data_IF_076037631805
#
_entry.id   IF_076037631805
#
_cell.length_a   1.000
_cell.length_b   1.000
_cell.length_c   1.000
_cell.angle_alpha   90.00
_cell.angle_beta   90.00
_cell.angle_gamma   90.00
#
_symmetry.space_group_name_H-M   'P 1'
#
loop_
_entity.id
_entity.type
_entity.pdbx_description
1 polymer ?
#
# COMPACT_ATOMS: atom_id res chain seq x y z
N UNK A 1 -2.83 13.35 -19.26
CA UNK A 1 -3.35 12.49 -17.93
C UNK A 1 -2.05 13.06 -16.72
N UNK A 2 -1.10 14.06 -17.32
CA UNK A 2 -0.65 14.90 -15.99
C UNK A 2 -2.14 16.11 -15.17
N UNK A 3 -2.09 15.79 -14.08
CA UNK A 3 -2.93 16.84 -13.33
C UNK A 3 -4.68 15.78 -12.96
N UNK A 4 -4.23 14.84 -13.36
CA UNK A 4 -5.92 14.05 -13.07
C UNK A 4 -5.20 13.52 -11.75
N UNK A 5 -4.48 12.80 -11.94
CA UNK A 5 -3.33 11.82 -10.71
C UNK A 5 -3.63 12.70 -9.33
N UNK A 6 -2.76 13.89 -9.82
CA UNK A 6 -2.59 14.83 -8.50
C UNK A 6 -4.42 15.56 -7.81
N UNK A 7 -5.40 15.40 -8.73
CA UNK A 7 -6.78 15.53 -8.29
C UNK A 7 -7.23 14.35 -7.22
N UNK A 8 -7.02 13.36 -8.30
CA UNK A 8 -7.24 11.96 -7.31
C UNK A 8 -6.15 11.41 -6.09
N UNK A 9 -5.63 12.05 -6.38
CA UNK A 9 -4.36 12.27 -4.71
C UNK A 9 -4.89 12.98 -3.70
N UNK A 10 -5.50 14.24 -4.02
CA UNK A 10 -5.97 15.26 -3.17
C UNK A 10 -8.02 14.63 -2.57
N UNK A 11 -8.58 14.26 -3.72
CA UNK A 11 -9.46 12.91 -2.90
C UNK A 11 -9.68 11.86 -2.72
N UNK A 12 -8.52 11.72 -2.36
CA UNK A 12 -8.45 10.13 -1.65
C UNK A 12 -7.64 10.75 -0.46
N UNK A 13 -7.33 11.93 0.12
CA UNK A 13 -6.86 12.23 1.11
C UNK A 13 -7.84 12.58 2.14
N UNK A 14 -8.66 13.81 1.45
CA UNK A 14 -10.01 14.39 2.00
C UNK A 14 -11.10 12.48 2.40
N UNK A 15 -10.94 11.70 1.37
CA UNK A 15 -11.57 10.32 1.85
C UNK A 15 -11.12 9.66 3.00
N UNK A 16 -9.32 9.79 3.06
CA UNK A 16 -8.56 9.36 4.21
C UNK A 16 -8.86 9.65 5.66
N UNK A 17 -8.94 11.29 5.46
CA UNK A 17 -9.44 11.82 6.39
C UNK A 17 -10.75 11.81 7.42
N UNK A 18 -11.28 11.62 6.40
CA UNK A 18 -12.81 11.37 6.64
C UNK A 18 -13.46 10.22 8.02
N UNK A 19 -13.21 10.56 9.75
CA UNK A 19 -13.06 9.69 10.65
C UNK A 19 -14.94 9.42 10.81
N UNK A 20 -15.77 9.40 9.66
CA UNK A 20 -16.89 8.67 9.73
C UNK A 20 -16.60 7.23 9.13
N UNK A 21 -14.99 7.25 8.40
CA UNK A 21 -15.21 5.92 7.66
C UNK A 21 -14.36 4.73 8.85
N UNK A 22 -14.58 3.61 8.31
CA UNK A 22 -13.81 2.82 9.18
C UNK A 22 -12.31 3.07 9.51
N UNK A 23 -11.65 2.84 10.09
CA UNK A 23 -10.29 2.77 9.97
C UNK A 23 -9.61 1.95 8.74
N UNK A 24 -9.73 0.84 8.49
CA UNK A 24 -9.63 0.09 7.27
C UNK A 24 -9.77 0.72 5.96
N UNK A 25 -11.31 1.56 6.00
CA UNK A 25 -11.22 2.71 4.74
C UNK A 25 -10.36 3.58 4.74
N UNK A 26 -10.02 4.05 5.11
CA UNK A 26 -9.57 5.05 5.59
C UNK A 26 -8.16 5.03 5.51
N UNK A 27 -7.19 3.56 5.95
CA UNK A 27 -5.99 3.04 5.45
C UNK A 27 -5.95 2.80 3.95
N UNK A 28 -7.14 2.12 3.25
CA UNK A 28 -7.24 2.20 1.68
C UNK A 28 -7.22 3.28 1.62
N UNK A 29 -7.62 4.21 1.45
CA UNK A 29 -7.76 5.48 1.35
C UNK A 29 -6.22 6.08 1.22
N UNK A 30 -5.50 5.79 2.04
CA UNK A 30 -4.22 6.58 2.40
C UNK A 30 -3.33 5.60 0.98
N UNK A 31 -3.32 3.85 1.27
CA UNK A 31 -2.91 3.53 0.16
C UNK A 31 -3.39 4.27 -1.68
N UNK A 32 -4.43 4.36 -1.83
CA UNK A 32 -5.10 5.02 -3.38
C UNK A 32 -4.02 6.65 -3.47
N UNK A 33 -3.93 7.71 -2.13
CA UNK A 33 -3.12 8.35 -2.48
C UNK A 33 -1.77 8.05 -2.83
N UNK A 34 -1.23 7.00 -2.32
CA UNK A 34 0.13 6.83 -2.47
C UNK A 34 0.22 6.48 -3.97
N UNK A 35 -0.79 5.74 -4.40
CA UNK A 35 -0.40 4.80 -5.59
C UNK A 35 -0.58 6.13 -6.89
N UNK A 36 -1.71 6.97 -6.47
CA UNK A 36 -1.79 7.72 -7.42
C UNK A 36 -0.68 9.13 -7.94
N UNK A 37 0.10 8.92 -6.42
CA UNK A 37 1.13 10.39 -6.18
C UNK A 37 2.61 9.44 -7.05
N UNK A 38 2.28 8.35 -7.01
CA UNK A 38 3.30 7.39 -7.46
C UNK A 38 3.25 7.17 -9.37
N UNK A 39 2.07 7.15 -9.57
CA UNK A 39 2.06 7.32 -10.96
C UNK A 39 2.15 8.73 -11.53
N UNK A 40 1.94 9.70 -10.36
CA UNK A 40 2.05 11.25 -10.99
C UNK A 40 4.31 11.67 -11.29
N UNK A 41 4.71 10.73 -10.18
CA UNK A 41 5.55 10.75 -10.25
C UNK A 41 5.97 11.29 -9.06
N UNK A 42 5.38 11.78 -8.38
CA UNK A 42 5.95 12.06 -6.73
C UNK A 42 6.11 10.84 -5.52
N UNK A 43 7.35 10.28 -5.99
CA UNK A 43 7.71 9.06 -4.84
C UNK A 43 8.22 9.21 -3.71
N UNK A 44 8.48 10.17 -3.30
CA UNK A 44 8.56 10.60 -1.84
C UNK A 44 7.76 10.66 -0.88
N UNK A 45 6.79 11.39 -1.32
CA UNK A 45 5.19 11.55 -0.43
C UNK A 45 4.70 9.90 -1.11
N UNK A 46 4.58 9.51 -2.22
CA UNK A 46 4.21 8.47 -2.31
C UNK A 46 4.51 7.57 -1.31
N UNK A 47 5.96 6.60 -0.96
CA UNK A 47 6.02 6.06 -0.22
C UNK A 47 6.05 6.25 1.38
N UNK A 48 5.81 7.23 1.80
CA UNK A 48 5.29 8.20 3.07
C UNK A 48 3.79 7.73 2.93
N UNK A 49 3.13 8.07 2.14
CA UNK A 49 1.34 7.35 2.19
C UNK A 49 1.36 6.16 2.39
N UNK A 50 2.09 5.27 1.77
CA UNK A 50 2.07 3.91 1.65
C UNK A 50 2.19 3.28 3.26
N UNK A 51 3.83 3.75 3.10
CA UNK A 51 4.21 2.63 4.73
C UNK A 51 2.89 3.17 5.57
N UNK A 52 2.91 4.56 6.15
CA UNK A 52 1.31 4.87 7.19
C UNK A 52 0.44 3.69 6.82
N UNK A 53 -0.34 3.20 5.51
CA UNK A 53 -1.24 2.82 5.30
C UNK A 53 -0.69 1.07 5.26
N UNK A 54 0.42 0.87 5.39
CA UNK A 54 0.69 -0.58 5.25
C UNK A 54 1.05 -0.65 6.62
N UNK A 55 1.42 0.32 7.61
CA UNK A 55 1.06 -0.02 9.09
C UNK A 55 -0.10 0.24 9.61
N UNK A 56 -1.01 0.88 9.53
CA UNK A 56 -2.79 1.18 9.48
C UNK A 56 -2.90 -0.68 9.21
N UNK A 57 -2.81 -1.11 8.14
CA UNK A 57 -2.99 -2.65 7.64
C UNK A 57 -2.48 -3.81 9.00
N UNK A 58 -1.35 -3.47 9.10
CA UNK A 58 -0.57 -4.42 10.43
C UNK A 58 -1.16 -4.74 11.54
N UNK A 59 -1.60 -3.04 11.90
CA UNK A 59 -2.41 -2.84 13.13
C UNK A 59 -3.93 -3.35 13.33
N UNK A 60 -4.20 -3.36 12.15
CA UNK A 60 -5.74 -3.98 11.95
C UNK A 60 -5.72 -5.64 11.19
N UNK A 61 -4.53 -5.95 11.80
CA UNK A 61 -4.70 -7.69 11.07
C UNK A 61 -4.87 -7.75 9.42
N UNK A 62 -4.97 -6.66 8.91
CA UNK A 62 -5.30 -6.62 7.65
C UNK A 62 -4.45 -7.29 6.19
N UNK A 63 -4.24 -9.20 6.80
CA UNK A 63 -3.35 -9.83 5.96
C UNK A 63 -2.88 -9.26 4.37
N UNK A 64 -3.85 -9.58 3.45
CA UNK A 64 -4.32 -9.42 2.36
C UNK A 64 -3.87 -7.85 1.61
N UNK A 65 -4.87 -6.96 2.80
CA UNK A 65 -4.44 -5.35 1.92
C UNK A 65 -2.78 -5.44 2.85
N UNK A 66 -2.29 -5.16 3.56
CA UNK A 66 -1.05 -5.70 4.06
C UNK A 66 0.12 -5.69 2.97
N UNK A 67 -0.07 -7.00 2.30
CA UNK A 67 0.60 -7.62 1.37
C UNK A 67 0.44 -6.95 -0.26
N UNK A 68 -0.69 -6.67 -0.55
CA UNK A 68 -1.02 -5.51 -1.47
C UNK A 68 -0.18 -3.84 -1.28
N UNK A 69 -0.84 -3.84 0.16
CA UNK A 69 0.08 -2.63 0.19
C UNK A 69 2.12 -2.57 0.20
N UNK A 70 2.34 -3.48 0.72
CA UNK A 70 3.95 -4.09 0.81
C UNK A 70 3.93 -4.03 -1.09
N UNK A 71 3.27 -4.75 -2.00
CA UNK A 71 3.96 -4.59 -3.20
C UNK A 71 4.00 -3.05 -3.99
N UNK A 72 2.72 -2.12 -3.44
CA UNK A 72 2.75 -1.19 -4.32
C UNK A 72 4.14 -0.09 -3.71
N UNK A 73 3.98 -0.68 -2.47
CA UNK A 73 5.10 0.24 -1.77
C UNK A 73 6.80 0.15 -1.97
N UNK A 74 7.01 -1.75 -3.02
CA UNK A 74 7.46 -2.05 -3.85
C UNK A 74 8.47 -1.19 -5.14
N UNK A 75 6.72 -0.65 -5.75
CA UNK A 75 6.78 -0.15 -6.92
C UNK A 75 7.44 1.56 -6.47
N UNK A 76 6.76 1.97 -5.66
CA UNK A 76 7.43 3.11 -5.30
C UNK A 76 8.76 3.79 -5.26
N UNK A 77 9.37 2.73 -4.40
CA UNK A 77 10.67 2.60 -4.30
C UNK A 77 11.67 2.62 -5.40
N UNK A 78 10.90 1.34 -6.39
CA UNK A 78 11.35 1.27 -7.74
C UNK A 78 11.54 2.69 -8.49
N UNK A 79 10.53 3.62 -8.70
CA UNK A 79 9.90 5.02 -8.97
C UNK A 79 11.55 5.61 -8.91
N UNK A 80 11.66 5.41 -7.31
CA UNK A 80 12.95 5.89 -6.62
C UNK A 80 14.30 5.36 -7.34
N UNK A 81 14.01 4.40 -7.88
CA UNK A 81 15.84 3.90 -8.34
C UNK A 81 16.15 3.22 -6.39
N UNK A 82 15.45 3.29 -5.62
CA UNK A 82 15.92 2.35 -4.24
C UNK A 82 15.59 1.04 -4.90
N UNK A 83 15.95 -0.21 -5.85
CA UNK A 83 15.80 -1.00 -5.93
C UNK A 83 16.26 -2.09 -4.25
N UNK A 84 16.95 -1.71 -4.25
CA UNK A 84 17.10 -2.94 -3.09
C UNK A 84 15.62 -2.86 -1.72
N UNK A 85 15.17 -1.50 -1.56
CA UNK A 85 13.96 -1.64 -0.80
C UNK A 85 13.01 -2.47 -1.68
N UNK A 86 12.70 -2.03 -3.01
CA UNK A 86 11.90 -2.76 -3.47
C UNK A 86 11.87 -3.80 -3.91
N UNK A 87 12.86 -5.19 -3.57
CA UNK A 87 13.31 -6.41 -3.73
C UNK A 87 13.11 -6.89 -2.40
N UNK A 88 13.46 -6.59 -1.41
CA UNK A 88 13.04 -6.63 -0.01
C UNK A 88 11.53 -6.81 0.19
N UNK A 89 10.57 -5.98 -0.11
CA UNK A 89 9.31 -5.40 0.00
C UNK A 89 8.42 -6.55 -0.99
N UNK A 90 8.51 -6.94 -1.83
CA UNK A 90 7.99 -8.29 -2.84
C UNK A 90 8.69 -9.31 -2.28
N UNK A 91 9.55 -9.58 -1.55
CA UNK A 91 9.69 -11.07 -1.06
C UNK A 91 9.17 -11.01 0.41
N UNK A 92 8.97 -10.13 1.02
CA UNK A 92 7.89 -9.66 2.22
C UNK A 92 6.90 -10.00 1.65
N UNK A 93 6.17 -9.70 0.87
CA UNK A 93 4.84 -9.65 0.60
C UNK A 93 4.24 -11.00 -0.18
N UNK A 94 5.65 -11.95 -1.09
CA UNK A 94 5.36 -13.64 -1.47
C UNK A 94 5.19 -13.88 -0.20
N UNK A 95 6.57 -14.24 0.91
CA UNK A 95 6.17 -15.10 2.03
C UNK A 95 5.14 -14.66 2.87
N UNK A 96 4.35 -13.81 2.70
CA UNK A 96 3.04 -13.57 3.44
C UNK A 96 1.68 -14.69 2.80
N UNK A 97 1.80 -14.39 1.66
CA UNK A 97 0.65 -15.07 1.01
C UNK A 97 0.99 -16.65 1.23
N UNK A 98 2.69 -17.19 1.05
CA UNK A 98 3.17 -18.28 1.20
C UNK A 98 2.28 -19.05 2.87
N UNK A 99 2.19 -18.01 3.76
CA UNK A 99 1.99 -18.31 4.71
C UNK A 99 0.95 -18.21 4.81
N UNK A 100 -0.42 -17.60 4.42
CA UNK A 100 -1.49 -17.73 4.17
C UNK A 100 -2.37 -18.86 3.26
N UNK A 101 -1.72 -19.40 2.27
CA UNK A 101 -2.34 -20.91 1.82
C UNK A 101 -1.93 -21.91 2.58
N UNK A 102 -0.48 -21.66 2.92
CA UNK A 102 0.35 -22.91 4.19
C UNK A 102 -0.71 -23.18 4.99
N UNK A 103 -1.87 -22.26 5.65
CA UNK A 103 -2.55 -22.58 6.59
C UNK A 103 -3.88 -23.42 6.23
N UNK A 104 -4.10 -24.02 4.85
CA UNK A 104 -5.32 -24.69 4.16
C UNK A 104 -5.04 -25.79 3.83
N UNK A 105 -3.81 -26.76 4.26
CA UNK A 105 -3.61 -27.77 4.10
C UNK A 105 -3.78 -29.02 5.65
N UNK A 106 -5.46 -28.86 5.34
CA UNK A 106 -6.02 -29.87 6.35
C UNK A 106 -5.56 -31.30 5.56
N UNK A 107 -4.70 -32.16 6.14
CA UNK A 107 -4.77 -33.95 6.00
C UNK A 107 -6.06 -33.96 5.49
N UNK A 108 -6.34 -34.70 4.65
CA UNK A 108 -7.23 -35.78 4.74
C UNK A 108 -6.94 -36.86 3.50
#
# INVERSE_FOLDING_TARGET
MVGELETAARQYEDFAANDRLSPRDRARGRLWVGTALSKDGNQDYAVSAMETAVLAFEDLSELEAWSVGQQKLALAHRGNRNLDAALRLIDLARSAGITHFGGRRKVM
#
